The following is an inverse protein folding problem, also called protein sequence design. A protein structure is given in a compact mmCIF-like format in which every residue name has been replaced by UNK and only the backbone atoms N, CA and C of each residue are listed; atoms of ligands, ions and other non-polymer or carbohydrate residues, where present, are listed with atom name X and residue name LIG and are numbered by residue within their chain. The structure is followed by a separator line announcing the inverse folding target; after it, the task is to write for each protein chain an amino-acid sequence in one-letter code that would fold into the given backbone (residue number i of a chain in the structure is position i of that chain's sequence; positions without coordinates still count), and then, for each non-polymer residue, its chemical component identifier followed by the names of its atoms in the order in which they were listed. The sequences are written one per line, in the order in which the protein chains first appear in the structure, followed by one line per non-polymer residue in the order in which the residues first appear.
data_IF_577902574062
#
_entry.id   IF_577902574062
#
_cell.length_a   1.000
_cell.length_b   1.000
_cell.length_c   1.000
_cell.angle_alpha   90.00
_cell.angle_beta   90.00
_cell.angle_gamma   90.00
#
_symmetry.space_group_name_H-M   'P 1'
#
loop_
_entity.id
_entity.type
_entity.pdbx_description
1 polymer ?
#
# COMPACT_ATOMS: atom_id res chain seq x y z
N UNK A 1 12.68 -2.55 17.35
CA UNK A 1 12.07 -1.57 18.65
C UNK A 1 11.94 0.03 18.25
N UNK A 2 11.04 0.48 19.18
CA UNK A 2 10.55 1.84 18.50
C UNK A 2 10.73 2.76 20.03
N UNK A 3 10.41 4.07 19.92
CA UNK A 3 10.40 5.14 21.08
C UNK A 3 10.03 6.19 20.27
N UNK A 4 8.26 6.36 21.64
CA UNK A 4 7.32 7.85 21.57
C UNK A 4 7.92 8.56 23.13
N UNK A 5 7.55 9.82 23.09
CA UNK A 5 7.79 10.81 23.57
C UNK A 5 6.38 11.16 24.49
N UNK A 6 5.63 10.75 25.01
CA UNK A 6 4.51 11.02 26.24
C UNK A 6 4.60 12.30 26.49
N UNK A 7 3.90 13.32 27.21
CA UNK A 7 4.24 14.31 28.08
C UNK A 7 2.86 13.59 29.42
N UNK A 8 3.57 13.68 30.36
CA UNK A 8 2.57 12.90 31.90
C UNK A 8 1.19 13.23 31.55
N UNK A 9 1.18 14.82 31.38
CA UNK A 9 -0.63 14.80 31.34
C UNK A 9 -1.69 14.63 30.45
N UNK A 10 -0.95 13.56 29.24
CA UNK A 10 -1.56 12.83 28.21
C UNK A 10 -2.70 11.75 29.11
N UNK A 11 -4.07 11.49 28.71
CA UNK A 11 -4.58 10.37 29.09
C UNK A 11 -3.88 8.95 28.44
N UNK A 12 -3.22 8.94 27.47
CA UNK A 12 -2.13 7.75 26.96
C UNK A 12 -1.71 7.37 27.82
N UNK A 13 -0.61 8.45 28.18
CA UNK A 13 0.76 8.70 29.31
C UNK A 13 0.25 7.28 30.58
N UNK A 14 -1.18 7.56 31.35
CA UNK A 14 -1.65 7.12 32.18
C UNK A 14 -1.93 5.44 31.88
N UNK A 15 -2.35 5.50 30.69
CA UNK A 15 -3.03 3.75 29.68
C UNK A 15 -1.55 2.96 29.68
N UNK A 16 -0.60 3.47 28.88
CA UNK A 16 0.94 2.55 28.58
C UNK A 16 1.99 2.83 29.94
N UNK A 17 1.73 3.48 31.27
CA UNK A 17 2.12 2.94 32.49
C UNK A 17 1.45 2.26 32.99
N UNK A 18 0.05 1.96 32.77
CA UNK A 18 -0.44 0.76 33.63
C UNK A 18 -0.48 -0.32 32.81
N UNK A 19 -0.37 -0.38 31.59
CA UNK A 19 -0.53 -1.55 30.53
C UNK A 19 0.67 -2.05 30.31
N UNK A 20 1.70 -1.23 30.40
CA UNK A 20 2.87 -1.59 29.69
C UNK A 20 2.79 -1.74 28.68
N UNK A 21 1.67 -1.40 27.59
CA UNK A 21 1.62 -2.09 25.98
C UNK A 21 0.58 -0.61 25.39
N UNK A 22 0.91 -0.73 24.02
CA UNK A 22 0.21 0.47 23.42
C UNK A 22 0.57 -0.17 21.97
N UNK A 23 -0.39 0.30 20.96
CA UNK A 23 -0.43 0.28 19.30
C UNK A 23 0.02 1.61 18.59
N UNK A 24 1.17 1.37 17.70
CA UNK A 24 1.19 2.69 17.03
C UNK A 24 0.28 2.61 15.49
N UNK A 25 -0.33 3.63 15.02
CA UNK A 25 -1.46 3.79 14.02
C UNK A 25 -0.82 4.50 13.00
N UNK A 26 -0.52 4.40 12.18
CA UNK A 26 0.01 4.50 10.48
C UNK A 26 -1.33 5.50 9.75
N UNK A 27 -2.02 5.89 9.91
CA UNK A 27 -3.19 6.87 9.18
C UNK A 27 -3.11 7.56 7.37
N UNK A 28 -3.69 7.23 7.54
CA UNK A 28 -3.70 8.23 5.42
C UNK A 28 -4.25 9.09 5.41
N UNK A 29 -4.11 9.27 4.49
CA UNK A 29 -4.47 11.04 4.08
C UNK A 29 -6.04 11.70 4.66
N UNK A 30 -7.11 10.48 4.17
CA UNK A 30 -8.64 10.63 4.38
C UNK A 30 -8.89 11.22 5.77
N UNK A 31 -7.90 10.54 6.85
CA UNK A 31 -8.00 10.89 8.44
C UNK A 31 -7.42 11.84 8.88
N UNK A 32 -6.92 12.69 7.76
CA UNK A 32 -6.23 13.96 8.58
C UNK A 32 -7.19 14.46 9.72
N UNK A 33 -8.29 15.00 9.49
CA UNK A 33 -8.96 15.69 10.52
C UNK A 33 -9.15 14.42 11.80
N UNK A 34 -9.35 13.32 11.25
CA UNK A 34 -10.09 12.66 12.93
C UNK A 34 -8.28 12.36 13.84
N UNK A 35 -7.09 12.26 13.20
CA UNK A 35 -6.19 11.99 13.79
C UNK A 35 -5.78 13.71 14.69
N UNK A 36 -5.90 14.61 13.92
CA UNK A 36 -6.06 16.35 14.26
C UNK A 36 -6.93 16.09 15.10
N UNK A 37 -8.38 15.85 15.61
CA UNK A 37 -9.19 15.81 16.60
C UNK A 37 -8.42 15.37 17.48
N UNK A 38 -7.99 14.10 17.52
CA UNK A 38 -7.51 13.15 18.45
C UNK A 38 -6.03 13.79 19.08
N UNK A 39 -5.51 14.60 18.38
CA UNK A 39 -4.15 15.90 18.75
C UNK A 39 -4.39 16.64 19.86
N UNK A 40 -5.64 17.55 19.84
CA UNK A 40 -6.38 18.35 19.91
C UNK A 40 -7.28 18.27 21.25
N UNK A 41 -7.96 17.22 20.95
CA UNK A 41 -8.91 17.34 22.29
C UNK A 41 -8.67 16.11 23.53
N UNK A 42 -8.68 16.61 24.68
CA UNK A 42 -8.37 15.92 25.81
C UNK A 42 -9.62 14.66 26.14
N UNK A 43 -8.44 13.48 25.73
CA UNK A 43 -9.17 12.15 25.84
C UNK A 43 -10.35 11.71 27.57
N UNK A 44 -9.77 12.34 28.33
CA UNK A 44 -10.75 12.37 29.59
C UNK A 44 -11.95 12.97 29.44
N UNK A 45 -12.54 13.94 28.47
CA UNK A 45 -13.56 14.42 28.33
C UNK A 45 -14.33 14.06 27.19
N UNK A 46 -13.61 13.58 25.95
CA UNK A 46 -14.48 13.20 24.90
C UNK A 46 -14.05 11.72 24.43
N UNK A 47 -14.40 10.78 24.60
CA UNK A 47 -14.16 9.95 23.91
C UNK A 47 -14.12 9.83 22.08
N UNK A 48 -12.85 9.45 21.96
CA UNK A 48 -12.33 10.15 20.73
C UNK A 48 -12.79 9.16 19.30
N UNK A 49 -12.84 7.85 20.03
CA UNK A 49 -12.76 6.60 19.26
C UNK A 49 -14.46 6.71 18.87
N UNK A 50 -15.38 7.12 19.11
CA UNK A 50 -16.56 6.80 19.02
C UNK A 50 -16.88 8.33 18.17
N UNK A 51 -16.48 9.38 18.75
CA UNK A 51 -16.33 10.80 17.92
C UNK A 51 -15.88 10.73 16.76
N UNK A 52 -15.00 9.75 16.14
CA UNK A 52 -14.40 9.71 15.10
C UNK A 52 -14.75 8.61 13.78
N UNK A 53 -15.40 8.10 15.14
CA UNK A 53 -16.36 6.52 14.52
C UNK A 53 -14.90 5.74 13.75
N UNK A 54 -14.15 5.51 14.83
CA UNK A 54 -13.24 4.64 14.46
C UNK A 54 -13.80 3.06 14.89
N UNK A 55 -13.04 2.03 14.58
CA UNK A 55 -13.32 0.68 14.47
C UNK A 55 -12.02 -0.14 15.15
N UNK A 56 -12.47 -0.42 16.04
CA UNK A 56 -11.25 -1.06 17.18
C UNK A 56 -11.31 -2.19 16.80
N UNK A 57 -10.04 -2.76 16.85
CA UNK A 57 -9.86 -4.57 16.68
C UNK A 57 -8.69 -4.91 17.18
N UNK A 58 -8.91 -5.75 18.29
CA UNK A 58 -8.19 -6.29 18.89
C UNK A 58 -6.64 -7.19 18.59
N UNK A 59 -5.78 -6.63 19.54
CA UNK A 59 -3.90 -7.06 18.96
C UNK A 59 -4.19 -8.32 19.70
N UNK A 60 -3.30 -9.03 18.41
CA UNK A 60 -2.47 -10.35 18.79
C UNK A 60 -1.98 -10.98 19.61
N UNK A 61 -0.49 -9.97 19.64
CA UNK A 61 0.55 -10.31 20.78
C UNK A 61 0.28 -9.20 21.80
N UNK A 62 -0.52 -8.36 22.16
CA UNK A 62 -1.40 -7.02 23.41
C UNK A 62 -2.34 -7.10 23.66
N UNK A 63 -2.77 -6.73 24.92
CA UNK A 63 -4.10 -6.49 24.95
C UNK A 63 -4.90 -4.95 24.62
N UNK A 64 -3.75 -4.03 23.80
CA UNK A 64 -4.16 -3.33 23.61
C UNK A 64 -4.93 -3.01 22.08
N UNK A 65 -6.12 -2.53 21.85
CA UNK A 65 -6.45 -2.54 20.17
C UNK A 65 -6.24 -1.62 19.55
N UNK A 66 -5.83 -1.89 18.12
CA UNK A 66 -5.44 -1.04 17.44
C UNK A 66 -6.64 -0.65 16.52
N UNK A 67 -6.21 0.36 15.30
CA UNK A 67 -7.40 1.45 14.53
C UNK A 67 -7.48 0.56 12.72
N UNK A 68 -8.64 0.45 12.90
CA UNK A 68 -9.09 -0.86 11.56
C UNK A 68 -8.63 -0.18 10.15
N UNK A 69 -9.13 1.27 10.00
CA UNK A 69 -8.91 2.08 9.18
C UNK A 69 -7.77 2.51 8.90
N UNK A 70 -6.13 2.87 9.86
CA UNK A 70 -4.66 2.44 9.34
C UNK A 70 -4.60 1.43 8.68
N UNK A 71 -3.75 1.64 7.30
CA UNK A 71 -3.33 1.05 6.74
C UNK A 71 -2.40 0.11 7.46
N UNK A 72 -1.89 0.58 8.65
CA UNK A 72 -0.30 0.05 9.26
C UNK A 72 -0.50 0.10 10.62
N UNK A 73 -0.18 -0.64 11.54
CA UNK A 73 -0.36 -0.33 12.98
C UNK A 73 0.47 -1.74 13.45
N UNK A 74 0.97 -0.79 14.32
CA UNK A 74 2.51 -1.44 15.27
C UNK A 74 2.22 -2.11 16.57
N UNK A 75 1.98 -3.28 17.21
CA UNK A 75 1.89 -3.86 18.23
C UNK A 75 3.16 -3.65 19.41
N UNK A 76 3.30 -2.98 20.38
CA UNK A 76 4.44 -2.32 21.23
C UNK A 76 4.20 -2.82 22.45
N UNK A 77 5.33 -3.75 23.17
CA UNK A 77 5.78 -4.12 24.47
C UNK A 77 6.48 -2.84 25.25
N UNK A 78 6.20 -2.17 26.23
CA UNK A 78 7.44 -0.81 26.89
C UNK A 78 8.33 -1.80 27.40
N UNK A 79 9.53 -1.50 27.49
CA UNK A 79 10.48 -2.05 28.06
C UNK A 79 11.71 -0.99 29.08
N UNK A 80 10.94 0.30 28.76
CA UNK A 80 12.20 1.05 29.40
C UNK A 80 10.69 2.68 29.21
N UNK A 81 10.69 3.55 30.69
CA UNK A 81 10.42 4.47 30.34
C UNK A 81 11.98 5.78 31.08
N UNK A 82 12.04 6.66 30.40
CA UNK A 82 13.20 7.89 30.49
C UNK A 82 12.38 8.69 30.36
N UNK A 83 12.80 9.72 31.93
CA UNK A 83 11.80 11.16 32.05
C UNK A 83 13.04 12.18 31.78
N UNK A 84 12.36 12.66 30.44
CA UNK A 84 13.48 14.00 30.07
C UNK A 84 12.96 15.61 30.23
N UNK A 85 12.22 15.17 31.31
CA UNK A 85 11.39 16.61 31.78
C UNK A 85 10.23 16.93 31.62
N UNK A 86 9.90 17.16 29.90
CA UNK A 86 8.62 17.63 29.63
C UNK A 86 7.48 16.71 29.01
N UNK A 87 8.51 15.67 28.55
CA UNK A 87 7.72 14.44 28.81
C UNK A 87 8.79 13.18 28.81
N UNK A 88 8.20 12.16 28.72
CA UNK A 88 8.90 10.82 29.12
C UNK A 88 8.99 10.15 27.61
N UNK A 89 10.63 9.23 27.47
CA UNK A 89 10.86 8.31 26.36
C UNK A 89 9.91 7.19 26.71
N UNK A 90 9.52 7.15 26.04
CA UNK A 90 9.11 5.26 25.78
C UNK A 90 9.51 4.52 25.02
N UNK A 91 10.37 3.60 25.17
CA UNK A 91 11.19 2.89 24.55
C UNK A 91 10.32 1.15 24.70
N UNK A 92 10.11 1.09 23.44
CA UNK A 92 9.50 -0.15 23.46
C UNK A 92 10.11 -1.50 21.95
N UNK A 93 9.63 -2.59 22.68
CA UNK A 93 9.75 -3.59 21.59
C UNK A 93 8.30 -3.88 20.68
N UNK A 94 8.65 -3.87 19.62
CA UNK A 94 7.93 -3.98 18.45
C UNK A 94 7.51 -5.72 18.82
N UNK A 95 6.36 -6.37 18.50
CA UNK A 95 5.94 -7.45 19.05
C UNK A 95 4.85 -7.95 17.68
N UNK A 96 4.95 -7.20 17.25
CA UNK A 96 3.26 -7.46 15.97
C UNK A 96 3.50 -6.42 15.41
N UNK A 97 2.44 -6.79 13.76
CA UNK A 97 2.31 -5.34 13.06
C UNK A 97 1.48 -6.31 12.12
N UNK A 98 0.38 -5.17 11.94
CA UNK A 98 -0.61 -5.45 10.97
C UNK A 98 -0.06 -4.14 9.73
N UNK A 99 -0.72 -4.98 8.36
CA UNK A 99 -0.48 -4.18 6.90
C UNK A 99 -1.56 -4.99 6.17
N UNK A 100 -2.22 -3.46 5.63
CA UNK A 100 -3.33 -3.80 4.70
C UNK A 100 -2.55 -5.00 3.52
N UNK A 101 -3.13 -6.23 3.09
CA UNK A 101 -2.90 -6.98 1.71
C UNK A 101 -2.16 -6.46 0.81
N UNK A 102 -3.09 -5.09 0.63
CA UNK A 102 -2.74 -4.70 -0.96
C UNK A 102 -1.44 -3.51 -0.93
N UNK A 103 -0.95 -3.75 0.34
CA UNK A 103 0.52 -2.83 0.46
C UNK A 103 1.68 -4.25 0.09
N UNK A 104 1.64 -5.68 -0.04
CA UNK A 104 2.28 -6.64 0.19
C UNK A 104 2.48 -7.31 -1.21
N UNK A 105 3.52 -7.34 -2.08
CA UNK A 105 3.75 -7.99 -2.95
C UNK A 105 3.87 -9.49 -2.79
N UNK A 106 3.93 -10.01 -3.87
CA UNK A 106 4.04 -11.75 -3.37
C UNK A 106 4.92 -12.05 -3.43
N UNK A 107 6.54 -11.33 -3.12
CA UNK A 107 7.68 -11.74 -2.56
C UNK A 107 7.69 -11.16 -1.10
N UNK A 108 6.42 -11.08 -0.58
CA UNK A 108 6.26 -9.84 1.26
C UNK A 108 7.07 -9.05 1.06
N UNK A 109 7.22 -8.14 0.01
CA UNK A 109 7.98 -6.96 0.72
C UNK A 109 6.67 -5.46 0.52
N UNK A 110 7.04 -4.81 1.53
CA UNK A 110 5.62 -3.63 1.49
C UNK A 110 6.04 -2.73 0.70
N UNK A 111 5.06 -1.89 0.25
CA UNK A 111 4.97 -1.12 -0.48
C UNK A 111 4.43 0.34 0.58
N UNK A 112 5.11 0.92 0.98
CA UNK A 112 4.50 1.96 2.08
C UNK A 112 4.36 3.05 1.13
N UNK A 113 5.01 3.46 -0.20
CA UNK A 113 4.81 4.52 -0.84
C UNK A 113 3.00 4.30 -1.71
N UNK A 114 2.44 3.06 -1.33
CA UNK A 114 1.01 3.12 -1.76
C UNK A 114 -0.20 2.97 -0.67
N UNK A 115 0.59 3.53 0.61
CA UNK A 115 -0.28 3.00 1.88
C UNK A 115 -1.07 5.25 1.91
N UNK A 116 -0.81 5.63 1.13
CA UNK A 116 -1.25 7.14 1.23
C UNK A 116 -1.28 7.95 2.50
N UNK A 117 0.36 7.73 3.53
CA UNK A 117 0.78 7.99 4.48
C UNK A 117 0.49 9.74 4.75
N UNK A 118 0.39 9.73 5.82
CA UNK A 118 0.39 11.57 6.46
C UNK A 118 1.93 11.70 7.30
N UNK A 119 2.53 13.05 6.65
CA UNK A 119 3.64 13.47 7.60
C UNK A 119 2.64 14.66 8.14
N UNK A 120 3.54 15.16 9.42
CA UNK A 120 3.41 16.51 9.94
C UNK A 120 4.80 17.52 10.39
N UNK A 121 4.59 18.55 9.20
CA UNK A 121 5.67 19.56 9.32
C UNK A 121 4.93 20.70 9.87
N UNK A 122 5.66 21.14 10.87
CA UNK A 122 5.80 22.84 11.37
C UNK A 122 4.07 22.97 11.54
N UNK A 123 2.95 22.08 12.58
CA UNK A 123 1.83 22.38 12.21
C UNK A 123 0.62 22.26 10.83
N UNK A 124 1.60 22.05 10.07
CA UNK A 124 0.58 21.51 8.81
C UNK A 124 0.63 19.41 8.64
N UNK A 125 -0.07 19.38 7.87
CA UNK A 125 0.06 17.97 7.48
C UNK A 125 -0.03 17.63 6.10
N UNK A 126 0.73 16.95 5.35
CA UNK A 126 1.68 16.73 3.88
C UNK A 126 1.05 14.78 3.95
N UNK A 127 0.73 14.87 2.39
CA UNK A 127 1.03 13.42 1.99
C UNK A 127 2.18 13.46 2.09
N UNK A 128 2.71 12.24 2.46
CA UNK A 128 3.85 11.55 2.47
C UNK A 128 3.93 11.11 1.05
N UNK A 129 5.36 11.29 0.02
CA UNK A 129 5.70 11.22 -0.95
C UNK A 129 5.91 9.94 -1.78
N UNK A 130 4.97 9.42 -2.77
CA UNK A 130 5.21 8.26 -3.44
C UNK A 130 6.24 7.77 -4.29
N UNK A 131 7.28 8.89 -4.54
CA UNK A 131 8.31 8.79 -5.53
C UNK A 131 9.66 8.96 -4.79
N UNK A 132 10.25 7.76 -4.45
CA UNK A 132 11.63 7.27 -3.60
C UNK A 132 12.58 8.52 -4.19
N UNK A 133 13.21 9.38 -3.59
CA UNK A 133 14.38 10.15 -3.93
C UNK A 133 15.66 9.00 -4.15
N UNK A 134 15.86 7.64 -3.77
CA UNK A 134 16.50 6.96 -4.01
C UNK A 134 16.72 5.49 -3.92
N UNK A 135 17.64 4.61 -3.50
CA UNK A 135 17.67 3.56 -2.45
C UNK A 135 18.62 3.72 -1.94
N UNK A 136 18.50 2.79 -1.01
CA UNK A 136 19.60 2.74 0.12
C UNK A 136 20.86 2.38 -0.35
N UNK A 137 21.86 3.48 0.04
CA UNK A 137 23.17 2.90 -0.72
C UNK A 137 23.76 3.50 -2.35
N UNK A 138 22.88 4.30 -2.84
CA UNK A 138 22.97 4.74 -3.88
C UNK A 138 23.99 6.07 -3.93
N UNK A 139 24.60 6.42 -2.72
CA UNK A 139 25.38 7.53 -2.60
C UNK A 139 26.78 7.09 -3.06
N UNK A 140 26.91 5.46 -2.50
CA UNK A 140 28.19 4.78 -3.14
C UNK A 140 28.17 3.80 -3.86
N UNK A 141 26.96 3.55 -4.80
CA UNK A 141 26.37 2.48 -5.85
C UNK A 141 27.36 3.09 -6.90
N UNK A 142 28.07 1.83 -7.31
CA UNK A 142 29.07 2.03 -8.66
C UNK A 142 27.82 2.30 -10.27
N UNK A 143 28.18 3.13 -10.61
CA UNK A 143 27.63 3.58 -11.96
C UNK A 143 27.38 2.27 -12.50
N UNK A 144 26.86 2.05 -13.53
CA UNK A 144 26.15 1.07 -14.28
C UNK A 144 27.36 1.40 -15.28
N UNK A 145 28.46 0.07 -15.50
CA UNK A 145 29.27 0.68 -16.68
C UNK A 145 28.31 0.32 -17.74
N UNK A 146 28.15 1.34 -18.63
CA UNK A 146 27.19 0.93 -19.98
C UNK A 146 28.35 0.26 -20.97
N UNK A 147 27.95 -1.33 -20.86
CA UNK A 147 29.02 -1.76 -22.30
C UNK A 147 28.02 -1.25 -23.36
N UNK A 148 29.07 -0.79 -24.37
CA UNK A 148 28.73 -0.13 -25.84
C UNK A 148 28.32 -1.48 -26.30
N UNK A 149 27.25 -1.54 -26.80
CA UNK A 149 27.33 -2.46 -27.73
C UNK A 149 27.90 -2.12 -28.90
N UNK A 150 29.06 -2.82 -28.99
CA UNK A 150 29.95 -2.92 -30.54
C UNK A 150 28.88 -3.41 -31.31
N UNK A 151 28.06 -2.65 -32.03
CA UNK A 151 27.89 -2.84 -33.40
C UNK A 151 28.79 -2.71 -34.36
N UNK A 152 28.99 -4.32 -34.73
CA UNK A 152 29.62 -4.85 -35.86
C UNK A 152 29.01 -4.36 -36.95
N UNK A 153 29.22 -3.80 -38.03
CA UNK A 153 29.63 -3.03 -39.13
C UNK A 153 29.81 -3.80 -39.86
N UNK A 154 29.01 -4.91 -40.37
CA UNK A 154 29.57 -5.58 -41.58
C UNK A 154 29.72 -5.18 -42.72
N UNK A 155 30.81 -4.40 -43.22
CA UNK A 155 30.92 -3.42 -44.58
C UNK A 155 30.79 -4.63 -45.79
N UNK A 156 29.53 -4.54 -46.07
CA UNK A 156 29.26 -5.06 -47.77
C UNK A 156 30.08 -3.88 -48.72
N UNK A 157 30.83 -4.21 -49.33
CA UNK A 157 31.66 -3.99 -50.72
C UNK A 157 32.75 -4.61 -51.63
N UNK A 158 32.23 -5.38 -52.35
CA UNK A 158 33.22 -5.85 -53.56
C UNK A 158 33.63 -7.14 -53.55
N UNK A 159 32.79 -8.19 -54.24
CA UNK A 159 33.79 -9.22 -55.23
C UNK A 159 32.57 -8.49 -56.61
N UNK A 160 33.47 -8.55 -57.61
CA UNK A 160 32.97 -8.34 -58.76
C UNK A 160 32.02 -9.34 -59.82
N UNK A 161 31.19 -8.84 -60.59
CA UNK A 161 30.77 -10.04 -61.86
C UNK A 161 31.96 -10.52 -62.13
N UNK A 162 31.87 -11.64 -62.95
CA UNK A 162 31.45 -12.03 -64.34
C UNK A 162 31.11 -14.02 -64.19
N UNK A 163 29.91 -13.59 -64.42
CA UNK A 163 29.97 -14.82 -65.75
C UNK A 163 28.25 -14.72 -65.87
N UNK A 164 27.56 -13.98 -67.47
CA UNK A 164 26.23 -14.05 -67.93
C UNK A 164 26.10 -15.60 -68.22
N UNK A 165 24.65 -15.66 -68.35
CA UNK A 165 23.99 -16.09 -69.63
C UNK A 165 24.15 -17.78 -69.48
N UNK A 166 23.47 -18.67 -68.93
CA UNK A 166 22.61 -19.14 -70.12
C UNK A 166 21.14 -20.16 -69.19
N UNK A 167 20.09 -19.59 -69.69
CA UNK A 167 18.83 -19.84 -70.67
C UNK A 167 19.14 -21.38 -70.13
N UNK A 168 17.55 -21.64 -69.95
CA UNK A 168 16.17 -22.21 -70.34
C UNK A 168 15.20 -22.83 -69.36
N UNK A 169 13.96 -21.79 -69.50
CA UNK A 169 12.47 -22.60 -69.74
C UNK A 169 12.13 -22.98 -68.61
N UNK A 170 10.87 -22.24 -68.09
CA UNK A 170 9.55 -22.85 -68.36
C UNK A 170 8.58 -23.70 -66.93
N UNK A 171 7.91 -22.67 -66.53
CA UNK A 171 6.34 -23.13 -66.56
C UNK A 171 6.48 -24.23 -65.07
N UNK A 172 5.42 -24.10 -63.68
CA UNK A 172 3.84 -24.68 -64.12
C UNK A 172 3.18 -23.66 -62.80
N UNK A 173 1.92 -23.12 -63.18
CA UNK A 173 0.79 -23.02 -62.90
C UNK A 173 0.02 -22.89 -61.31
N UNK A 174 -0.37 -21.92 -60.78
CA UNK A 174 -1.65 -21.85 -60.61
C UNK A 174 -2.18 -22.53 -59.28
N UNK A 175 -2.90 -22.31 -58.36
CA UNK A 175 -4.15 -21.89 -58.13
C UNK A 175 -4.65 -21.52 -56.93
N UNK A 176 -4.86 -20.17 -56.42
CA UNK A 176 -5.91 -19.78 -56.03
C UNK A 176 -6.97 -21.20 -54.78
N UNK A 177 -7.55 -20.59 -53.71
CA UNK A 177 -8.54 -19.85 -53.34
C UNK A 177 -9.16 -20.02 -51.43
N UNK A 178 -8.99 -19.10 -50.92
CA UNK A 178 -9.85 -18.05 -50.79
C UNK A 178 -11.04 -18.44 -49.95
N UNK A 179 -11.47 -18.08 -48.79
CA UNK A 179 -13.08 -18.11 -48.11
C UNK A 179 -13.62 -19.26 -47.39
N UNK A 180 -14.31 -19.01 -46.16
CA UNK A 180 -14.83 -18.36 -45.40
C UNK A 180 -15.31 -18.51 -44.37
N UNK A 181 -15.83 -17.53 -43.35
CA UNK A 181 -16.69 -17.55 -42.12
C UNK A 181 -18.08 -18.63 -42.54
N UNK A 182 -18.00 -18.74 -40.66
CA UNK A 182 -18.96 -17.72 -40.15
C UNK A 182 -19.83 -18.81 -39.01
N UNK A 183 -20.24 -18.84 -38.18
CA UNK A 183 -21.63 -17.93 -37.71
C UNK A 183 -21.53 -17.58 -36.10
N UNK A 184 -21.75 -16.60 -35.31
CA UNK A 184 -23.04 -16.26 -34.30
C UNK A 184 -23.98 -17.23 -33.85
N UNK A 185 -24.20 -17.05 -32.29
CA UNK A 185 -25.50 -16.50 -31.86
C UNK A 185 -25.07 -16.51 -30.24
N UNK A 186 -25.76 -15.12 -29.78
CA UNK A 186 -26.61 -14.20 -29.61
C UNK A 186 -27.31 -14.64 -28.16
N UNK A 187 -27.32 -13.93 -27.80
CA UNK A 187 -29.11 -13.74 -26.46
C UNK A 187 -28.88 -12.90 -25.50
N UNK A 188 -29.98 -11.76 -25.52
CA UNK A 188 -30.20 -10.88 -24.39
C UNK A 188 -31.32 -11.47 -23.39
N UNK A 189 -31.75 -10.35 -22.48
CA UNK A 189 -32.92 -9.96 -21.85
C UNK A 189 -33.80 -10.88 -20.20
N UNK A 190 -33.55 -10.80 -19.59
CA UNK A 190 -34.47 -9.80 -18.63
C UNK A 190 -34.88 -9.76 -17.27
N UNK A 191 -34.98 -8.89 -16.76
CA UNK A 191 -35.65 -8.53 -15.78
C UNK A 191 -36.59 -9.54 -14.40
N UNK A 192 -36.56 -9.53 -13.40
CA UNK A 192 -37.92 -9.79 -12.11
C UNK A 192 -37.75 -9.64 -10.97
N UNK A 193 -37.36 -8.47 -10.06
CA UNK A 193 -38.54 -8.09 -9.14
C UNK A 193 -39.03 -9.06 -8.17
N UNK A 194 -39.15 -9.12 -6.89
CA UNK A 194 -39.77 -9.66 -5.86
C UNK A 194 -39.56 -8.48 -4.15
N UNK A 195 -40.89 -7.55 -4.79
CA UNK A 195 -40.92 -6.81 -2.96
C UNK A 195 -41.73 -8.65 -2.25
N UNK A 196 -40.73 -8.10 -1.22
CA UNK A 196 -41.78 -9.01 -0.04
C UNK A 196 -42.13 -8.48 1.41
N UNK A 197 -43.02 -7.50 1.50
CA UNK A 197 -43.88 -6.65 2.44
C UNK A 197 -44.69 -7.62 3.56
N UNK A 198 -44.51 -7.80 4.93
CA UNK A 198 -45.65 -8.07 6.27
C UNK A 198 -44.34 -7.93 6.98
N UNK A 199 -44.63 -6.85 8.15
CA UNK A 199 -45.45 -6.69 9.02
C UNK A 199 -46.44 -7.42 9.40
N UNK A 200 -46.53 -7.47 11.11
CA UNK A 200 -47.36 -7.54 12.20
C UNK A 200 -46.26 -8.16 13.13
N UNK A 201 -46.11 -7.25 14.16
CA UNK A 201 -46.97 -6.71 15.67
C UNK A 201 -47.42 -7.84 16.57
N UNK A 202 -46.80 -8.22 17.74
CA UNK A 202 -47.54 -7.99 19.00
C UNK A 202 -46.41 -8.78 19.77
N UNK A 203 -45.65 -8.13 20.75
CA UNK A 203 -46.54 -7.47 22.27
C UNK A 203 -46.45 -8.92 23.21
N UNK A 204 -46.15 -8.42 24.24
CA UNK A 204 -46.46 -9.30 25.22
C UNK A 204 -45.19 -10.57 25.67
N UNK A 205 -44.39 -10.30 26.99
CA UNK A 205 -44.74 -10.31 28.30
C UNK A 205 -43.22 -8.99 29.00
#
# INVERSE_FOLDING_TARGET
MLSISVRPERLSYEYIKETMEFTVNLPSSDMTRAVDYCGVRPGRKFDKIKEMNFTMVEGTNVDVPYINECPISIECKVKSIIPLGTHDLFIAEVVGSYVDKDLMDEKGKIHLEEADLITYYHGEYFKMDTEALGKFGYSVAKKPIHKKEVKAKLDDTKVKEVKQSSILKKNSKKKSVKNNKNNKNKGKKNFITTKNTKKLKNKVK
#
